data_IF_811328564231
#
_entry.id   IF_811328564231
#
_cell.length_a   1.000
_cell.length_b   1.000
_cell.length_c   1.000
_cell.angle_alpha   90.00
_cell.angle_beta   90.00
_cell.angle_gamma   90.00
#
_symmetry.space_group_name_H-M   'P 1'
#
loop_
_entity.id
_entity.type
_entity.pdbx_description
1 polymer ?
#
# COMPACT_ATOMS: atom_id res chain seq x y z
N UNK A 1 36.50 37.63 -6.27
CA UNK A 1 35.65 36.44 -6.74
C UNK A 1 34.85 35.55 -6.45
N UNK A 2 33.65 35.06 -5.46
CA UNK A 2 33.58 33.44 -5.08
C UNK A 2 32.94 32.76 -6.37
N UNK A 3 33.77 31.82 -6.34
CA UNK A 3 33.56 31.09 -7.11
C UNK A 3 33.18 29.87 -6.61
N UNK A 4 31.35 30.13 -6.62
CA UNK A 4 30.34 29.14 -6.67
C UNK A 4 30.40 27.55 -6.83
N UNK A 5 30.86 26.65 -6.05
CA UNK A 5 31.15 25.51 -6.42
C UNK A 5 30.16 24.98 -6.86
N UNK A 6 30.00 24.57 -8.14
CA UNK A 6 28.74 23.74 -8.65
C UNK A 6 28.53 22.27 -7.29
N UNK A 7 26.96 22.19 -7.03
CA UNK A 7 26.45 21.60 -6.33
C UNK A 7 26.76 20.21 -6.44
N UNK A 8 27.51 19.36 -5.78
CA UNK A 8 27.57 17.97 -5.54
C UNK A 8 26.53 17.27 -6.41
N UNK A 9 26.65 16.14 -7.03
CA UNK A 9 25.75 15.07 -7.81
C UNK A 9 24.57 14.66 -6.63
N UNK A 10 24.74 14.56 -5.64
CA UNK A 10 24.00 13.91 -4.59
C UNK A 10 23.00 15.38 -4.10
N UNK A 11 23.67 16.13 -4.48
CA UNK A 11 22.55 17.91 -3.69
C UNK A 11 21.95 17.82 -4.96
N UNK A 12 22.18 17.69 -6.22
CA UNK A 12 20.44 17.91 -7.21
C UNK A 12 20.23 16.66 -7.21
N UNK A 13 20.00 15.60 -6.69
CA UNK A 13 19.68 14.32 -6.89
C UNK A 13 18.20 14.42 -5.15
N UNK A 14 19.03 15.13 -4.53
CA UNK A 14 17.99 15.17 -3.69
C UNK A 14 16.53 16.12 -3.87
N UNK A 15 16.22 17.46 -3.90
CA UNK A 15 15.01 17.75 -4.41
C UNK A 15 14.42 16.42 -5.34
N UNK A 16 14.78 16.22 -6.39
CA UNK A 16 14.16 14.90 -6.86
C UNK A 16 13.57 13.78 -6.55
N UNK A 17 14.39 13.39 -5.63
CA UNK A 17 13.91 12.43 -4.49
C UNK A 17 12.66 12.55 -3.79
N UNK A 18 12.79 13.93 -3.07
CA UNK A 18 11.77 14.59 -2.48
C UNK A 18 10.41 14.56 -3.08
N UNK A 19 10.85 15.00 -4.56
CA UNK A 19 9.87 15.04 -5.47
C UNK A 19 8.44 13.57 -5.70
N UNK A 20 9.82 12.82 -6.14
CA UNK A 20 9.71 11.44 -6.25
C UNK A 20 8.67 10.89 -5.16
N UNK A 21 8.94 11.21 -3.70
CA UNK A 21 8.19 10.69 -2.81
C UNK A 21 7.27 11.68 -2.36
N UNK A 22 6.68 12.76 -2.80
CA UNK A 22 5.87 13.52 -3.16
C UNK A 22 4.31 13.07 -3.87
N UNK A 23 4.46 12.78 -4.95
CA UNK A 23 4.21 11.65 -5.99
C UNK A 23 3.76 10.24 -5.22
N UNK A 24 4.62 9.71 -4.98
CA UNK A 24 4.13 8.85 -4.09
C UNK A 24 3.28 8.42 -2.88
N UNK A 25 3.42 9.78 -2.20
CA UNK A 25 2.64 10.48 -0.94
C UNK A 25 0.97 10.45 -1.41
N UNK A 26 0.84 11.54 -2.39
CA UNK A 26 -0.28 11.86 -2.93
C UNK A 26 -0.82 10.74 -3.41
N UNK A 27 -0.70 9.79 -4.08
CA UNK A 27 -1.34 8.13 -4.47
C UNK A 27 -1.85 7.38 -3.69
N UNK A 28 -0.62 7.21 -2.16
CA UNK A 28 -0.91 6.43 -1.27
C UNK A 28 -2.07 6.87 -0.42
N UNK A 29 -1.83 8.51 0.16
CA UNK A 29 -3.08 9.09 0.98
C UNK A 29 -4.08 8.55 0.31
N UNK A 30 -4.49 9.01 -1.27
CA UNK A 30 -5.87 8.89 -2.10
C UNK A 30 -6.16 7.34 -1.46
N UNK A 31 -5.30 6.51 -1.57
CA UNK A 31 -5.71 4.92 -1.50
C UNK A 31 -6.19 4.82 0.10
N UNK A 32 -5.47 5.18 0.99
CA UNK A 32 -5.54 5.11 2.26
C UNK A 32 -6.58 5.61 3.23
N UNK A 33 -6.73 7.07 2.92
CA UNK A 33 -8.12 7.54 3.36
C UNK A 33 -9.40 7.28 2.77
N UNK A 34 -9.90 6.47 1.84
CA UNK A 34 -10.97 5.95 1.36
C UNK A 34 -11.33 5.46 2.80
N UNK A 35 -10.83 4.49 3.11
CA UNK A 35 -10.77 3.05 4.17
C UNK A 35 -11.52 3.91 5.34
N UNK A 36 -10.80 4.90 6.13
CA UNK A 36 -11.46 5.95 7.57
C UNK A 36 -12.77 6.54 6.90
N UNK A 37 -12.71 7.17 5.46
CA UNK A 37 -14.30 7.44 5.64
C UNK A 37 -15.36 7.01 4.87
N UNK A 38 -15.19 5.33 5.11
CA UNK A 38 -16.05 4.41 5.65
C UNK A 38 -17.45 4.94 5.79
N UNK A 39 -17.18 5.19 7.24
CA UNK A 39 -18.81 5.79 7.78
C UNK A 39 -19.10 6.41 7.27
N UNK A 40 -18.88 7.70 6.49
CA UNK A 40 -19.35 9.26 6.35
C UNK A 40 -19.68 8.73 4.45
N UNK A 41 -19.12 7.76 4.13
CA UNK A 41 -19.59 7.51 3.24
C UNK A 41 -20.71 6.36 2.60
N UNK A 42 -21.02 5.52 3.67
CA UNK A 42 -21.67 4.55 3.87
C UNK A 42 -22.98 5.57 4.18
N UNK A 43 -22.81 6.51 5.20
CA UNK A 43 -24.17 7.22 5.77
C UNK A 43 -24.40 7.85 4.37
N UNK A 44 -23.99 8.82 3.32
CA UNK A 44 -24.18 10.01 3.01
C UNK A 44 -24.59 9.69 1.44
N UNK A 45 -24.16 8.33 1.00
CA UNK A 45 -24.42 7.51 -0.41
C UNK A 45 -25.13 6.39 -0.16
N UNK A 46 -25.54 6.31 0.77
CA UNK A 46 -26.40 5.31 0.97
C UNK A 46 -26.10 3.79 1.04
N UNK A 47 -24.41 3.23 0.78
CA UNK A 47 -23.83 2.28 0.42
C UNK A 47 -24.00 1.13 1.49
N UNK A 48 -24.14 -0.11 1.21
CA UNK A 48 -24.24 -1.09 1.63
C UNK A 48 -22.49 -1.42 2.15
N UNK A 49 -22.14 -2.32 3.13
CA UNK A 49 -20.71 -3.14 3.08
C UNK A 49 -20.33 -3.33 1.91
N UNK A 50 -20.84 -4.32 1.28
CA UNK A 50 -20.52 -4.55 0.26
C UNK A 50 -20.25 -3.52 -1.29
N UNK A 51 -21.27 -2.52 -1.27
CA UNK A 51 -21.00 -1.39 -2.18
C UNK A 51 -19.66 -0.81 -1.68
N UNK A 52 -19.66 -0.47 -0.64
CA UNK A 52 -18.45 -0.34 0.22
C UNK A 52 -17.19 -0.76 -0.13
N UNK A 53 -17.04 -1.62 -0.05
CA UNK A 53 -15.96 -2.98 -0.53
C UNK A 53 -15.43 -3.42 -1.57
N UNK A 54 -16.26 -3.01 -2.73
CA UNK A 54 -16.74 -2.88 -4.14
C UNK A 54 -15.72 -1.60 -4.57
N UNK A 55 -15.82 -0.47 -3.87
CA UNK A 55 -15.00 0.89 -4.04
C UNK A 55 -14.12 0.99 -4.18
N UNK A 56 -13.41 -0.01 -2.59
CA UNK A 56 -12.43 0.19 -1.49
C UNK A 56 -11.10 -0.95 -3.33
N UNK A 57 -11.75 -1.91 -3.61
CA UNK A 57 -11.11 -3.51 -4.64
C UNK A 57 -10.96 -2.54 -5.94
N UNK A 58 -11.70 -1.64 -6.44
CA UNK A 58 -12.13 -1.16 -8.09
C UNK A 58 -10.64 -0.54 -8.13
N UNK A 59 -10.16 0.28 -6.79
CA UNK A 59 -8.74 1.28 -7.23
C UNK A 59 -7.66 -0.01 -7.12
N UNK A 60 -7.50 -0.80 -6.30
CA UNK A 60 -6.66 -2.32 -5.85
C UNK A 60 -6.33 -2.99 -6.98
N UNK A 61 -7.75 -3.44 -7.74
CA UNK A 61 -7.97 -4.51 -8.66
C UNK A 61 -7.27 -4.15 -10.15
N UNK A 62 -7.65 -2.78 -10.45
CA UNK A 62 -7.01 -2.00 -11.62
C UNK A 62 -5.61 -1.67 -11.25
N UNK A 63 -5.11 -1.48 -9.80
CA UNK A 63 -3.53 -0.98 -9.45
C UNK A 63 -2.90 -2.48 -10.30
N UNK A 64 -3.52 -3.82 -9.59
CA UNK A 64 -2.72 -4.79 -9.75
C UNK A 64 -2.99 -5.17 -11.28
N UNK A 65 -4.26 -5.01 -11.59
CA UNK A 65 -4.12 -5.70 -13.38
C UNK A 65 -3.55 -4.57 -14.17
N UNK A 66 -3.24 -3.16 -14.21
CA UNK A 66 -2.12 -2.16 -14.61
C UNK A 66 -0.66 -2.98 -14.48
N UNK A 67 -0.45 -2.87 -12.95
CA UNK A 67 0.90 -2.81 -12.71
C UNK A 67 1.41 -4.20 -13.08
N UNK A 68 0.62 -5.47 -12.99
CA UNK A 68 0.70 -6.73 -14.19
C UNK A 68 0.74 -5.93 -15.45
N UNK A 69 0.06 -5.50 -16.72
CA UNK A 69 0.58 -4.95 -18.08
C UNK A 69 1.77 -4.31 -17.96
N UNK A 70 1.61 -3.65 -17.42
CA UNK A 70 2.87 -2.09 -17.48
C UNK A 70 4.36 -3.15 -17.81
N UNK A 71 4.61 -4.29 -17.02
CA UNK A 71 5.70 -5.08 -17.54
C UNK A 71 5.71 -5.03 -18.77
N UNK A 72 4.65 -5.31 -19.64
CA UNK A 72 4.91 -5.89 -21.09
C UNK A 72 5.87 -4.37 -22.12
N UNK A 73 5.40 -3.19 -21.30
CA UNK A 73 5.05 -2.11 -22.08
C UNK A 73 6.38 -0.61 -21.56
N UNK A 74 5.57 -0.92 -20.07
CA UNK A 74 6.75 0.20 -19.47
C UNK A 74 8.12 0.79 -19.82
N UNK A 75 8.94 -0.19 -19.83
CA UNK A 75 10.36 -0.25 -20.84
C UNK A 75 10.14 0.54 -22.08
N UNK A 76 9.32 0.79 -22.95
CA UNK A 76 9.39 1.13 -23.75
C UNK A 76 9.34 3.10 -24.48
N UNK A 77 8.78 3.23 -22.95
CA UNK A 77 8.05 4.36 -22.91
C UNK A 77 9.40 5.43 -21.93
N UNK A 78 9.38 6.95 -22.49
CA UNK A 78 10.36 7.51 -21.83
C UNK A 78 9.54 8.08 -20.67
N UNK A 79 10.66 7.83 -19.55
CA UNK A 79 9.94 7.98 -18.19
C UNK A 79 9.37 9.20 -17.53
N UNK A 80 9.46 10.38 -18.15
CA UNK A 80 8.87 11.51 -17.65
C UNK A 80 7.73 11.59 -17.89
N UNK A 81 7.60 11.88 -19.38
CA UNK A 81 6.31 11.95 -20.16
C UNK A 81 5.12 11.07 -19.42
N UNK A 82 6.06 9.44 -19.24
CA UNK A 82 5.08 8.62 -18.82
C UNK A 82 4.53 8.76 -17.70
N UNK A 83 5.35 9.57 -16.81
CA UNK A 83 4.88 9.92 -15.54
C UNK A 83 3.99 11.11 -15.03
N UNK A 84 4.51 11.58 -16.39
CA UNK A 84 3.50 13.03 -15.90
C UNK A 84 1.96 12.64 -16.96
N UNK A 85 1.85 12.32 -17.34
CA UNK A 85 0.59 11.48 -18.28
C UNK A 85 -0.05 10.75 -17.26
N UNK A 86 0.48 9.57 -16.24
CA UNK A 86 -0.10 8.51 -15.38
C UNK A 86 -0.50 9.74 -14.02
N UNK A 87 -0.06 10.56 -14.05
CA UNK A 87 -0.20 11.63 -12.58
C UNK A 87 -1.27 12.73 -12.75
N UNK A 88 -0.89 13.12 -14.48
CA UNK A 88 -2.30 13.95 -14.79
C UNK A 88 -4.05 13.21 -14.79
N UNK A 89 -3.64 12.20 -14.72
CA UNK A 89 -5.31 11.06 -15.47
C UNK A 89 -5.18 10.58 -13.95
N UNK A 90 -4.35 10.52 -12.89
CA UNK A 90 -4.66 10.23 -11.50
C UNK A 90 -5.40 11.37 -10.59
N UNK A 91 -4.73 12.46 -10.91
CA UNK A 91 -5.03 13.89 -10.50
C UNK A 91 -6.73 14.06 -11.12
N UNK A 92 -6.83 14.21 -12.64
CA UNK A 92 -8.30 14.23 -13.11
C UNK A 92 -9.19 12.64 -12.30
N UNK A 93 -9.09 11.73 -12.05
CA UNK A 93 -9.71 10.64 -11.11
C UNK A 93 -10.14 10.83 -9.64
N UNK A 94 -8.70 11.67 -9.54
CA UNK A 94 -8.65 12.24 -7.84
C UNK A 94 -9.96 13.40 -7.37
N UNK A 95 -9.77 14.56 -8.52
CA UNK A 95 -11.17 15.46 -9.17
C UNK A 95 -12.56 14.49 -9.12
N UNK A 96 -12.45 13.72 -9.99
CA UNK A 96 -13.58 12.98 -10.29
C UNK A 96 -14.26 12.30 -9.11
N UNK A 97 -13.60 11.62 -8.15
CA UNK A 97 -14.03 10.98 -6.73
C UNK A 97 -14.69 12.78 -5.84
N UNK A 98 -13.70 14.16 -5.98
CA UNK A 98 -14.58 14.88 -5.44
C UNK A 98 -15.69 14.84 -5.28
N UNK A 99 -15.89 15.12 -7.34
CA UNK A 99 -17.08 15.44 -7.70
C UNK A 99 -18.04 14.83 -8.12
N UNK A 100 -18.29 13.78 -7.56
CA UNK A 100 -19.19 12.32 -7.87
C UNK A 100 -20.18 13.17 -7.00
N UNK A 101 -21.73 12.35 -7.98
CA UNK A 101 -22.65 12.51 -7.32
C UNK A 101 -23.58 11.13 -6.69
N UNK A 102 -22.48 9.92 -6.77
CA UNK A 102 -23.13 8.95 -6.32
C UNK A 102 -22.24 7.79 -6.52
N UNK A 103 -22.70 6.63 -5.87
CA UNK A 103 -21.24 5.60 -6.29
C UNK A 103 -20.90 4.96 -6.74
N UNK A 104 -22.02 4.59 -8.18
CA UNK A 104 -21.31 4.72 -9.53
C UNK A 104 -20.53 5.58 -10.17
N UNK A 105 -20.45 6.80 -10.02
CA UNK A 105 -19.16 7.98 -10.50
C UNK A 105 -18.10 7.52 -9.69
N UNK A 106 -18.59 7.63 -8.67
CA UNK A 106 -16.99 7.12 -7.42
C UNK A 106 -16.22 5.81 -7.36
N UNK A 107 -16.95 4.82 -8.46
CA UNK A 107 -16.88 3.53 -8.39
C UNK A 107 -16.12 3.69 -9.86
N UNK A 108 -16.56 4.59 -10.69
CA UNK A 108 -15.54 5.11 -12.25
C UNK A 108 -14.55 5.27 -12.05
N UNK A 109 -14.36 6.69 -10.91
CA UNK A 109 -13.17 7.24 -10.88
C UNK A 109 -12.33 6.85 -9.77
N UNK A 110 -12.70 5.70 -8.79
CA UNK A 110 -11.89 4.94 -8.56
C UNK A 110 -10.49 3.70 -9.46
N UNK A 111 -11.51 3.52 -10.14
CA UNK A 111 -11.17 2.26 -10.94
C UNK A 111 -10.07 3.06 -11.92
N UNK A 112 -10.18 4.46 -12.08
CA UNK A 112 -9.20 5.03 -13.04
C UNK A 112 -7.91 5.75 -12.17
N UNK A 113 -8.13 5.75 -11.20
CA UNK A 113 -7.41 6.29 -10.06
C UNK A 113 -6.26 5.12 -9.73
N UNK A 114 -6.86 4.05 -9.69
CA UNK A 114 -6.39 2.62 -9.35
C UNK A 114 -5.55 2.47 -10.30
N UNK A 115 -6.01 2.31 -11.85
CA UNK A 115 -5.43 2.23 -12.81
C UNK A 115 -3.84 3.13 -12.94
N UNK A 116 -4.14 4.04 -12.83
CA UNK A 116 -2.96 5.11 -13.18
C UNK A 116 -2.00 4.78 -11.77
N UNK A 117 -2.26 4.81 -10.69
CA UNK A 117 -1.88 4.47 -9.71
C UNK A 117 -0.20 3.05 -9.65
N UNK A 118 -1.09 1.70 -9.94
CA UNK A 118 -0.30 1.12 -10.19
C UNK A 118 0.73 1.07 -11.33
N UNK A 119 0.65 1.67 -12.33
CA UNK A 119 1.80 2.02 -13.12
C UNK A 119 3.01 2.94 -12.29
N UNK A 120 2.14 4.30 -11.70
CA UNK A 120 3.33 4.83 -10.95
C UNK A 120 4.50 4.85 -10.10
N UNK A 121 3.49 3.88 -9.63
CA UNK A 121 4.64 3.28 -8.51
C UNK A 121 6.17 2.78 -9.50
N UNK A 122 5.42 1.56 -10.12
CA UNK A 122 6.56 0.96 -11.16
C UNK A 122 7.10 2.36 -11.75
N UNK A 123 6.70 3.68 -12.24
CA UNK A 123 7.73 4.59 -13.01
C UNK A 123 8.53 5.22 -12.12
N UNK A 124 7.98 5.59 -11.07
CA UNK A 124 8.76 6.08 -9.73
C UNK A 124 9.95 5.50 -9.47
N UNK A 125 9.95 4.21 -9.22
CA UNK A 125 11.13 3.21 -9.09
C UNK A 125 12.02 3.18 -9.87
N UNK A 126 11.39 3.19 -11.17
CA UNK A 126 12.73 2.82 -12.13
C UNK A 126 12.99 4.54 -12.40
N UNK A 127 12.75 5.45 -12.04
CA UNK A 127 13.32 6.60 -12.33
C UNK A 127 14.49 6.59 -11.65
N UNK A 128 14.03 5.98 -10.56
CA UNK A 128 15.13 6.17 -9.17
C UNK A 128 16.23 5.52 -9.38
N UNK A 129 16.00 4.16 -10.27
CA UNK A 129 16.64 3.10 -10.82
C UNK A 129 17.80 3.75 -11.66
N UNK A 130 17.35 4.70 -12.73
CA UNK A 130 17.89 5.38 -13.81
C UNK A 130 18.63 6.36 -13.80
N UNK A 131 18.32 7.33 -12.23
CA UNK A 131 19.10 8.85 -12.11
C UNK A 131 20.15 8.12 -10.94
N UNK A 132 19.93 7.36 -9.95
CA UNK A 132 21.09 7.18 -8.98
C UNK A 132 21.83 6.02 -9.02
N UNK A 133 23.09 6.41 -8.79
CA UNK A 133 23.99 5.26 -8.87
C UNK A 133 23.82 4.06 -8.47
N UNK A 134 24.41 3.05 -8.77
CA UNK A 134 23.66 1.87 -7.84
C UNK A 134 23.93 1.59 -6.60
N UNK A 135 25.12 2.19 -6.07
CA UNK A 135 25.51 2.07 -4.69
C UNK A 135 24.80 2.94 -3.49
N UNK A 136 24.18 3.93 -4.08
CA UNK A 136 23.23 4.79 -3.30
C UNK A 136 21.27 4.36 -3.66
N UNK A 137 21.40 3.67 -4.94
CA UNK A 137 19.80 3.39 -4.71
C UNK A 137 19.36 2.64 -3.45
N UNK A 138 19.16 2.14 -3.28
CA UNK A 138 18.86 1.59 -1.70
C UNK A 138 18.74 2.82 -0.89
N UNK A 139 19.11 3.77 -0.73
CA UNK A 139 19.08 4.78 0.09
C UNK A 139 17.80 5.66 -0.35
N UNK A 140 18.07 5.90 -1.59
CA UNK A 140 17.28 6.71 -2.41
C UNK A 140 15.50 5.93 -2.62
N UNK A 141 15.78 4.84 -2.85
CA UNK A 141 14.01 4.15 -2.89
C UNK A 141 13.71 4.17 -1.52
N UNK A 142 14.86 4.22 -0.44
CA UNK A 142 14.21 4.17 1.29
C UNK A 142 13.73 5.62 1.18
N UNK A 143 14.44 6.71 0.67
CA UNK A 143 13.53 8.39 0.82
C UNK A 143 11.91 8.31 0.16
N UNK A 144 11.90 7.87 -0.86
CA UNK A 144 10.73 8.03 -1.67
C UNK A 144 9.66 6.83 -1.06
N UNK A 145 9.82 5.45 -0.04
CA UNK A 145 9.18 4.94 0.80
C UNK A 145 8.85 5.58 1.77
N UNK A 146 9.73 6.67 2.25
CA UNK A 146 9.14 7.10 3.11
C UNK A 146 7.76 7.93 3.52
N UNK A 147 7.34 8.03 2.30
CA UNK A 147 5.92 8.44 1.77
C UNK A 147 4.57 7.56 2.38
N UNK A 148 4.97 6.29 2.73
CA UNK A 148 3.86 5.37 2.94
C UNK A 148 3.96 5.51 4.54
N UNK A 149 5.33 5.90 5.58
CA UNK A 149 4.58 6.15 6.85
C UNK A 149 4.46 7.70 7.19
N UNK A 150 4.53 8.79 6.31
CA UNK A 150 4.10 10.11 6.35
C UNK A 150 2.61 10.03 6.17
N UNK A 151 2.30 9.00 4.53
CA UNK A 151 0.66 9.02 4.51
C UNK A 151 -0.17 8.80 5.63
N UNK A 152 0.36 7.60 6.66
CA UNK A 152 -0.62 6.93 7.71
C UNK A 152 -0.24 8.00 8.29
N UNK A 153 0.65 8.21 9.21
CA UNK A 153 0.92 9.42 9.94
C UNK A 153 -0.13 10.67 9.98
N UNK A 154 0.40 11.43 8.84
CA UNK A 154 -0.23 12.88 8.44
C UNK A 154 -1.56 12.93 7.30
N UNK A 155 -0.84 12.05 6.05
CA UNK A 155 -2.08 12.30 5.39
C UNK A 155 -3.50 11.77 5.94
N UNK A 156 -3.99 10.38 6.71
CA UNK A 156 -5.26 10.15 6.67
C UNK A 156 -5.66 10.96 7.70
N UNK A 157 -5.36 11.44 8.61
CA UNK A 157 -5.31 12.09 10.01
C UNK A 157 -6.38 13.76 9.36
N UNK A 158 -5.45 13.95 8.59
CA UNK A 158 -5.92 15.00 7.63
C UNK A 158 -6.78 15.24 6.99
N UNK A 159 -6.75 14.20 5.95
CA UNK A 159 -7.82 13.63 5.06
C UNK A 159 -9.22 13.68 5.82
N UNK A 160 -9.35 12.26 7.22
CA UNK A 160 -10.37 12.47 7.83
C UNK A 160 -11.03 14.42 8.06
N UNK A 161 -9.99 14.63 9.36
CA UNK A 161 -10.05 16.02 9.86
C UNK A 161 -10.43 17.00 8.73
N UNK A 162 -10.32 17.12 7.12
CA UNK A 162 -10.81 18.09 6.14
C UNK A 162 -12.38 17.39 6.12
N UNK A 163 -12.62 16.47 5.99
CA UNK A 163 -13.55 15.17 5.82
C UNK A 163 -14.56 15.80 6.66
N UNK A 164 -14.12 15.87 8.20
CA UNK A 164 -15.17 16.62 8.92
C UNK A 164 -15.27 17.78 9.24
N UNK A 165 -14.43 18.84 8.46
CA UNK A 165 -14.62 20.14 8.36
C UNK A 165 -15.83 20.27 7.20
N UNK A 166 -15.24 19.88 5.85
CA UNK A 166 -15.87 19.81 4.50
C UNK A 166 -16.89 18.87 3.77
N UNK A 167 -17.05 17.61 4.75
CA UNK A 167 -17.73 16.78 4.26
C UNK A 167 -16.27 15.73 3.07
N UNK A 168 -17.04 14.38 3.00
CA UNK A 168 -16.59 13.61 2.28
C UNK A 168 -15.84 13.64 1.23
N UNK A 169 -16.36 14.90 0.30
CA UNK A 169 -15.57 15.14 -1.33
C UNK A 169 -13.75 16.32 -0.88
N UNK A 170 -14.35 16.94 0.75
CA UNK A 170 -12.64 18.21 0.71
C UNK A 170 -11.78 16.87 0.70
N UNK A 171 -11.40 16.11 0.68
CA UNK A 171 -10.02 15.39 1.28
C UNK A 171 -9.29 15.23 -0.40
N UNK A 172 -10.91 14.91 -1.61
CA UNK A 172 -10.31 14.15 -2.64
C UNK A 172 -9.47 15.60 -3.33
N UNK A 173 -10.66 16.66 -3.13
CA UNK A 173 -10.41 17.83 -3.89
C UNK A 173 -8.85 18.85 -3.45
N UNK A 174 -8.44 18.39 -1.84
CA UNK A 174 -7.36 19.10 -1.64
C UNK A 174 -6.24 17.90 -1.92
N UNK A 175 -6.13 16.46 -1.79
CA UNK A 175 -5.38 16.15 -3.03
C UNK A 175 -5.18 16.10 -4.11
N UNK A 176 -6.25 16.51 -4.80
CA UNK A 176 -5.85 16.75 -6.11
C UNK A 176 -5.19 18.14 -6.56
N UNK A 177 -5.32 19.17 -5.68
CA UNK A 177 -4.92 20.50 -5.34
C UNK A 177 -3.47 20.69 -4.99
N UNK A 178 -2.85 19.42 -3.93
CA UNK A 178 -1.49 18.99 -3.21
C UNK A 178 -0.95 18.35 -4.78
N UNK A 179 -1.56 17.12 -5.26
CA UNK A 179 -1.03 16.68 -6.43
C UNK A 179 -1.04 17.27 -7.50
N UNK A 180 -1.76 18.46 -8.20
CA UNK A 180 -1.59 19.34 -9.27
C UNK A 180 -0.07 20.20 -9.05
N UNK A 181 -0.20 20.93 -7.86
CA UNK A 181 1.01 21.56 -7.71
C UNK A 181 2.47 20.25 -7.53
N UNK A 182 2.23 19.29 -7.37
CA UNK A 182 3.84 18.26 -7.20
C UNK A 182 3.60 18.18 -8.74
N UNK A 183 2.70 18.36 -9.85
CA UNK A 183 2.76 17.82 -10.94
C UNK A 183 3.26 18.96 -11.88
N UNK A 184 3.11 20.01 -11.42
CA UNK A 184 3.46 21.21 -11.86
C UNK A 184 5.52 21.41 -11.92
N UNK A 185 5.52 21.23 -10.18
CA UNK A 185 7.28 21.18 -10.24
C UNK A 185 7.69 19.37 -11.02
N UNK A 186 7.01 18.69 -11.30
CA UNK A 186 7.51 17.59 -11.74
C UNK A 186 8.30 18.13 -13.21
N UNK A 187 7.02 18.48 -13.98
CA UNK A 187 6.68 19.30 -15.31
C UNK A 187 8.17 20.41 -15.07
N UNK A 188 8.63 21.32 -14.64
CA UNK A 188 9.01 22.06 -14.05
C UNK A 188 10.77 21.94 -14.01
N UNK A 189 10.87 20.76 -13.18
CA UNK A 189 12.34 19.86 -12.75
C UNK A 189 12.96 18.66 -12.59
N UNK A 190 11.43 17.75 -13.21
CA UNK A 190 12.39 16.45 -13.58
C UNK A 190 13.14 16.54 -15.25
N UNK A 191 14.17 16.13 -15.17
CA UNK A 191 15.09 15.85 -16.24
C UNK A 191 14.32 14.70 -17.09
N UNK A 192 14.69 14.48 -18.33
CA UNK A 192 14.32 13.88 -19.55
C UNK A 192 15.02 12.29 -19.23
N UNK A 193 14.38 11.39 -18.85
CA UNK A 193 15.07 10.13 -18.85
C UNK A 193 14.66 8.99 -19.66
N UNK A 194 15.58 9.09 -20.61
CA UNK A 194 15.53 8.15 -21.56
C UNK A 194 16.58 7.52 -22.36
N UNK A 195 17.34 7.65 -21.27
CA UNK A 195 18.87 6.21 -21.15
C UNK A 195 18.69 5.08 -21.28
N UNK A 196 17.70 4.39 -20.70
CA UNK A 196 17.05 2.95 -20.79
C UNK A 196 16.88 2.65 -22.38
N UNK A 197 16.38 3.63 -23.21
CA UNK A 197 15.85 3.12 -24.94
C UNK A 197 17.00 2.77 -25.43
N UNK A 198 18.15 3.57 -25.13
CA UNK A 198 19.41 3.23 -25.86
C UNK A 198 20.21 1.63 -25.49
N UNK A 199 19.65 0.91 -24.44
CA UNK A 199 20.05 0.11 -23.86
C UNK A 199 19.02 -1.11 -23.92
N UNK A 200 17.98 -1.15 -24.13
CA UNK A 200 17.00 -2.42 -24.24
C UNK A 200 17.04 -2.43 -25.68
N UNK A 201 17.78 -2.26 -26.63
CA UNK A 201 18.26 -2.90 -27.82
C UNK A 201 18.94 -4.24 -28.48
N UNK A 202 19.53 -4.15 -27.01
CA UNK A 202 20.89 -5.36 -26.69
C UNK A 202 20.54 -6.64 -26.12
N UNK A 203 19.08 -6.22 -25.30
CA UNK A 203 19.26 -7.51 -24.20
C UNK A 203 17.87 -8.73 -24.25
N UNK A 204 18.12 -9.62 -25.79
CA UNK A 204 18.18 -11.04 -25.37
C UNK A 204 18.04 -11.72 -24.65
N UNK A 205 18.14 -11.47 -23.02
CA UNK A 205 18.39 -12.33 -22.38
C UNK A 205 17.39 -13.33 -22.07
N UNK A 206 17.69 -14.60 -22.82
CA UNK A 206 16.55 -15.78 -22.20
C UNK A 206 16.21 -15.76 -20.89
N UNK A 207 14.83 -15.35 -20.58
CA UNK A 207 13.90 -15.24 -19.38
C UNK A 207 14.19 -16.73 -18.41
N UNK A 208 15.06 -16.53 -17.43
CA UNK A 208 14.55 -17.67 -16.55
C UNK A 208 13.87 -18.02 -16.08
N UNK A 209 13.15 -19.17 -16.63
CA UNK A 209 11.37 -19.85 -16.08
C UNK A 209 11.13 -19.32 -14.52
N UNK A 210 9.99 -18.95 -14.27
CA UNK A 210 9.70 -18.57 -13.35
C UNK A 210 8.99 -20.18 -12.28
N UNK A 211 10.00 -20.67 -11.68
CA UNK A 211 9.93 -21.88 -10.86
C UNK A 211 8.57 -21.69 -9.67
N UNK A 212 8.29 -22.84 -9.38
CA UNK A 212 6.82 -23.06 -8.61
C UNK A 212 7.06 -22.53 -7.31
N UNK A 213 8.50 -22.43 -6.72
CA UNK A 213 8.93 -22.26 -5.56
C UNK A 213 9.07 -20.63 -5.71
N UNK A 214 9.03 -19.57 -6.71
CA UNK A 214 9.02 -18.00 -6.65
C UNK A 214 7.36 -17.84 -7.00
N UNK A 215 6.25 -18.97 -7.50
CA UNK A 215 5.10 -18.63 -6.77
C UNK A 215 5.10 -18.53 -5.19
N UNK A 216 5.14 -19.26 -4.26
CA UNK A 216 5.21 -19.58 -3.37
C UNK A 216 5.47 -18.03 -2.57
N UNK A 217 6.24 -17.44 -2.93
CA UNK A 217 6.53 -16.03 -2.58
C UNK A 217 5.33 -15.45 -2.37
N UNK A 218 4.74 -14.89 -3.68
CA UNK A 218 3.67 -14.32 -4.20
C UNK A 218 2.63 -14.96 -3.46
N UNK A 219 2.10 -16.14 -3.30
CA UNK A 219 1.36 -16.59 -2.74
C UNK A 219 1.40 -16.31 -0.94
N UNK A 220 2.83 -16.23 -0.27
CA UNK A 220 3.05 -16.18 0.95
C UNK A 220 2.19 -14.26 0.95
N UNK A 221 2.99 -13.40 0.36
CA UNK A 221 2.33 -12.12 -0.02
C UNK A 221 1.22 -12.03 0.04
N UNK A 222 0.36 -12.85 -1.08
CA UNK A 222 -1.12 -12.38 -0.93
C UNK A 222 -2.05 -12.47 0.39
N UNK A 223 -1.39 -14.10 0.99
CA UNK A 223 -1.97 -14.55 2.12
C UNK A 223 -1.87 -13.50 3.07
N UNK A 224 -1.09 -13.10 3.14
CA UNK A 224 -0.04 -12.22 4.50
C UNK A 224 -1.47 -10.39 4.30
N UNK A 225 -1.43 -10.30 3.35
CA UNK A 225 -2.17 -8.88 2.92
C UNK A 225 -3.77 -9.52 2.73
N UNK A 226 -4.17 -10.20 2.26
CA UNK A 226 -5.47 -10.57 2.32
C UNK A 226 -6.28 -10.62 3.58
N UNK A 227 -5.46 -11.22 4.50
CA UNK A 227 -5.57 -11.84 6.12
C UNK A 227 -6.05 -10.18 6.83
N UNK A 228 -5.05 -8.80 6.32
CA UNK A 228 -5.58 -7.77 6.40
C UNK A 228 -6.30 -7.01 6.15
N UNK A 229 -6.28 -7.21 4.67
CA UNK A 229 -7.56 -6.25 4.05
C UNK A 229 -9.06 -6.81 4.28
N UNK A 230 -9.16 -7.78 4.92
CA UNK A 230 -10.60 -8.67 5.10
C UNK A 230 -10.67 -7.70 6.08
N UNK A 231 -10.20 -6.85 6.81
CA UNK A 231 -10.43 -5.92 8.08
C UNK A 231 -10.44 -4.32 7.97
N UNK A 232 -9.11 -4.32 7.71
CA UNK A 232 -8.88 -3.00 7.58
C UNK A 232 -9.42 -1.97 6.81
N UNK A 233 -10.91 -2.40 5.70
CA UNK A 233 -11.52 -1.43 4.84
C UNK A 233 -12.60 -1.25 5.89
N UNK A 234 -13.02 -1.70 6.57
CA UNK A 234 -14.17 -1.50 7.57
C UNK A 234 -13.88 -1.34 8.77
N UNK A 235 -12.62 -1.40 9.27
CA UNK A 235 -12.33 -0.94 10.84
C UNK A 235 -13.49 0.98 11.24
N UNK A 236 -13.09 1.82 10.36
CA UNK A 236 -13.77 2.94 10.52
C UNK A 236 -15.31 2.82 10.97
N UNK A 237 -15.71 2.15 9.84
CA UNK A 237 -17.26 1.62 10.05
C UNK A 237 -17.78 0.72 11.13
N UNK A 238 -16.70 0.43 11.54
CA UNK A 238 -17.04 -0.80 12.74
C UNK A 238 -17.10 0.22 14.17
N UNK A 239 -15.95 0.86 14.02
CA UNK A 239 -15.43 2.09 14.97
C UNK A 239 -16.49 2.66 15.78
N UNK A 240 -17.01 3.31 14.05
CA UNK A 240 -18.41 4.18 14.55
C UNK A 240 -20.01 3.74 14.63
N UNK A 241 -20.39 2.34 13.48
CA UNK A 241 -21.50 2.41 14.17
C UNK A 241 -22.11 1.15 15.01
N UNK A 242 -20.60 0.42 15.45
CA UNK A 242 -20.80 -0.66 16.61
C UNK A 242 -19.98 -0.65 17.98
N UNK A 243 -19.02 0.12 18.01
CA UNK A 243 -18.37 0.49 19.09
C UNK A 243 -18.85 1.76 19.38
N UNK A 244 -19.61 3.11 18.84
CA UNK A 244 -20.03 4.16 19.10
C UNK A 244 -18.87 4.88 19.57
N UNK A 245 -17.74 4.75 18.49
CA UNK A 245 -17.24 6.18 18.08
C UNK A 245 -17.63 7.30 17.65
N UNK A 246 -17.17 8.85 17.39
CA UNK A 246 -17.32 9.92 17.07
C UNK A 246 -17.06 9.86 15.93
N UNK A 247 -17.13 10.11 14.92
CA UNK A 247 -16.84 10.24 13.42
C UNK A 247 -15.39 11.77 13.34
N UNK A 248 -15.33 12.92 14.99
CA UNK A 248 -14.45 13.41 15.02
C UNK A 248 -13.05 13.07 15.81
N UNK A 249 -13.74 12.13 16.57
CA UNK A 249 -12.52 11.31 17.27
C UNK A 249 -11.56 10.12 16.06
N UNK A 250 -11.84 9.69 15.40
CA UNK A 250 -11.49 9.14 14.23
C UNK A 250 -10.00 9.17 13.63
N UNK A 251 -9.87 10.84 13.23
CA UNK A 251 -9.03 11.30 13.06
C UNK A 251 -7.52 11.07 13.71
N UNK A 252 -8.21 10.78 15.63
CA UNK A 252 -7.13 11.03 16.65
C UNK A 252 -6.89 9.39 16.72
N UNK A 253 -7.20 8.52 16.38
CA UNK A 253 -7.47 7.05 16.74
C UNK A 253 -6.30 6.57 15.53
N UNK A 254 -6.62 7.24 14.34
CA UNK A 254 -5.85 6.66 13.00
C UNK A 254 -4.31 7.46 12.63
N UNK A 255 -4.09 8.53 13.59
CA UNK A 255 -2.99 9.07 14.33
C UNK A 255 -2.07 8.35 15.32
N UNK A 256 -2.54 8.04 16.01
CA UNK A 256 -2.36 6.85 16.90
C UNK A 256 -1.67 5.66 16.26
N UNK A 257 -2.79 5.09 15.73
CA UNK A 257 -2.16 3.47 15.26
C UNK A 257 -1.16 4.05 13.60
N UNK A 258 -0.79 5.08 13.10
CA UNK A 258 -0.09 5.03 11.92
C UNK A 258 1.42 5.73 12.82
N UNK A 259 1.37 6.85 13.86
CA UNK A 259 2.23 7.04 14.36
C UNK A 259 3.14 5.55 15.48
N UNK A 260 1.91 4.80 15.75
CA UNK A 260 3.03 3.47 16.48
C UNK A 260 3.44 2.89 15.32
N UNK A 261 2.43 2.48 14.21
CA UNK A 261 2.89 1.78 13.12
C UNK A 261 4.78 2.28 12.42
N UNK A 262 4.47 3.60 12.61
CA UNK A 262 6.05 4.43 12.24
C UNK A 262 6.49 4.48 12.99
N UNK A 263 6.91 3.80 14.38
CA UNK A 263 8.15 3.81 15.47
C UNK A 263 8.22 2.49 15.35
N UNK A 264 6.89 1.33 15.36
CA UNK A 264 7.38 -0.09 15.52
C UNK A 264 8.00 -0.53 14.39
N UNK A 265 7.74 0.09 13.23
CA UNK A 265 8.56 -0.77 11.93
C UNK A 265 9.71 -0.69 12.06
N UNK A 266 11.23 0.51 12.53
CA UNK A 266 12.09 0.15 12.85
C UNK A 266 12.13 -0.82 13.77
N UNK A 267 12.11 -0.66 15.34
CA UNK A 267 12.07 -1.92 15.78
C UNK A 267 11.28 -3.26 15.19
N UNK A 268 10.91 -3.81 14.11
CA UNK A 268 10.19 -5.05 13.40
C UNK A 268 11.36 -5.38 12.31
N UNK A 269 12.13 -4.11 11.79
CA UNK A 269 13.01 -3.78 10.81
C UNK A 269 14.68 -4.38 11.38
N UNK A 270 14.48 -4.18 12.69
CA UNK A 270 16.18 -4.59 13.23
C UNK A 270 15.92 -5.94 14.19
N UNK A 271 14.64 -6.17 13.93
CA UNK A 271 14.24 -7.93 14.96
C UNK A 271 14.42 -9.06 13.42
N UNK A 272 14.33 -8.32 12.24
CA UNK A 272 14.03 -9.02 11.54
C UNK A 272 15.58 -9.31 10.76
N UNK A 273 16.06 -8.50 11.35
CA UNK A 273 17.75 -8.34 10.71
C UNK A 273 18.28 -9.38 11.97
N UNK A 274 18.24 -9.36 12.86
CA UNK A 274 18.87 -10.29 14.30
C UNK A 274 18.59 -11.78 13.93
N UNK A 275 16.90 -11.75 13.57
CA UNK A 275 16.60 -13.39 14.41
C UNK A 275 16.13 -13.71 12.71
N UNK A 276 16.68 -13.16 12.10
CA UNK A 276 15.90 -13.20 10.71
C UNK A 276 14.45 -13.73 10.13
N UNK A 277 14.02 -13.01 8.68
CA UNK A 277 12.88 -12.36 8.51
C UNK A 277 11.78 -13.42 8.84
N UNK A 278 11.93 -14.47 8.51
CA UNK A 278 11.03 -16.08 8.81
C UNK A 278 10.83 -16.34 9.87
N UNK A 279 11.50 -16.15 11.06
CA UNK A 279 10.87 -16.03 12.19
C UNK A 279 10.48 -14.71 12.71
N UNK A 280 10.76 -14.16 12.07
CA UNK A 280 9.85 -12.68 12.43
C UNK A 280 8.22 -12.32 12.19
N UNK A 281 8.47 -12.72 11.13
CA UNK A 281 6.95 -13.05 10.28
C UNK A 281 6.19 -13.90 10.78
N UNK A 282 6.79 -15.19 11.49
CA UNK A 282 5.62 -16.45 12.15
C UNK A 282 4.95 -15.96 13.29
N UNK A 283 6.19 -14.85 14.11
CA UNK A 283 6.09 -14.61 15.56
C UNK A 283 4.73 -13.40 15.77
N UNK A 284 4.85 -12.75 14.10
CA UNK A 284 4.25 -11.66 14.00
C UNK A 284 2.47 -12.28 13.15
N UNK A 285 2.71 -13.06 12.61
CA UNK A 285 1.75 -14.18 12.14
C UNK A 285 0.71 -14.77 13.15
N UNK A 286 1.46 -15.05 14.31
CA UNK A 286 1.09 -15.57 15.43
C UNK A 286 -0.16 -14.84 16.26
N UNK A 287 1.06 -13.47 16.48
CA UNK A 287 1.10 -12.61 17.34
C UNK A 287 -0.38 -12.06 16.75
N UNK A 288 -0.79 -11.50 15.89
CA UNK A 288 -1.72 -10.68 14.72
C UNK A 288 -3.27 -11.41 15.42
N UNK A 289 -3.28 -12.80 15.76
CA UNK A 289 -4.26 -13.65 15.88
C UNK A 289 -5.04 -12.38 16.69
N UNK A 290 -4.54 -12.62 17.96
CA UNK A 290 -5.23 -11.83 19.17
C UNK A 290 -5.69 -11.07 19.23
N UNK A 291 -5.22 -9.76 18.43
CA UNK A 291 -5.64 -8.13 17.78
C UNK A 291 -6.79 -8.31 16.84
N UNK A 292 -6.53 -9.47 15.86
CA UNK A 292 -8.17 -9.66 14.81
C UNK A 292 -9.23 -10.02 15.69
N UNK A 293 -9.26 -10.92 16.41
CA UNK A 293 -10.15 -11.22 17.39
C UNK A 293 -10.37 -10.06 18.41
N UNK A 294 -9.90 -9.51 18.91
CA UNK A 294 -9.95 -8.86 20.07
C UNK A 294 -11.01 -7.19 19.61
N UNK A 295 -10.33 -7.11 18.49
CA UNK A 295 -10.59 -5.75 17.69
C UNK A 295 -12.55 -5.71 16.97
N UNK A 296 -12.37 -7.19 16.51
CA UNK A 296 -13.33 -7.91 15.74
C UNK A 296 -14.88 -7.97 16.87
N UNK A 297 -14.33 -8.36 17.76
CA UNK A 297 -15.38 -8.48 18.99
C UNK A 297 -15.63 -7.34 20.07
N UNK A 298 -14.62 -6.07 19.59
CA UNK A 298 -15.16 -4.70 20.84
C UNK A 298 -16.24 -4.71 20.67
N UNK A 299 -16.81 -4.43 22.22
CA UNK A 299 -18.05 -3.81 22.89
C UNK A 299 -17.98 -2.21 22.67
N UNK A 300 -19.04 -1.70 22.97
CA UNK A 300 -18.96 -0.13 22.98
C UNK A 300 -18.06 -0.25 24.22
N UNK A 301 -16.72 1.09 23.68
CA UNK A 301 -16.12 0.91 24.19
C UNK A 301 -15.06 2.93 24.41
N UNK A 302 -14.93 3.56 25.14
CA UNK A 302 -14.41 4.81 25.28
C UNK A 302 -13.03 4.87 24.67
N UNK A 303 -12.76 5.83 23.41
CA UNK A 303 -11.57 6.50 22.95
C UNK A 303 -10.88 6.01 23.42
N UNK A 304 -10.12 5.57 24.56
CA UNK A 304 -8.74 5.62 25.05
C UNK A 304 -8.62 3.86 24.61
N UNK A 305 -9.58 3.00 25.15
CA UNK A 305 -9.80 1.61 24.97
C UNK A 305 -9.43 1.23 22.88
N UNK A 306 -10.18 2.27 22.79
CA UNK A 306 -10.72 2.00 20.92
C UNK A 306 -9.14 2.19 20.97
N UNK A 307 -8.41 3.50 20.83
CA UNK A 307 -7.24 3.19 20.72
C UNK A 307 -5.98 2.63 20.43
N UNK A 308 -6.33 2.50 21.72
CA UNK A 308 -4.72 1.10 22.10
C UNK A 308 -5.34 -0.35 21.45
N UNK A 309 -6.39 -0.27 21.48
CA UNK A 309 -6.68 -1.91 20.66
C UNK A 309 -6.53 -1.79 18.70
N UNK A 310 -6.99 -0.25 18.49
CA UNK A 310 -6.34 0.25 17.24
C UNK A 310 -5.00 -0.38 17.14
N UNK A 311 -4.15 0.56 17.77
CA UNK A 311 -2.65 0.75 17.97
C UNK A 311 -1.88 -0.36 17.73
N UNK A 312 -2.86 -1.59 18.89
CA UNK A 312 -2.02 -2.84 18.75
C UNK A 312 -2.21 -3.86 17.26
N UNK A 313 -3.60 -3.46 17.16
CA UNK A 313 -3.89 -3.80 15.84
C UNK A 313 -3.31 -3.40 14.53
N UNK A 314 -3.10 -2.13 14.31
CA UNK A 314 -2.25 -1.32 12.98
C UNK A 314 -0.90 -1.93 13.54
N UNK A 315 0.00 -1.99 14.72
CA UNK A 315 1.37 -2.16 14.99
C UNK A 315 1.95 -3.69 14.33
N UNK A 316 0.82 -4.80 14.44
CA UNK A 316 1.44 -5.55 14.54
C UNK A 316 0.78 -6.74 12.85
N UNK A 317 -0.24 -5.88 12.88
CA UNK A 317 -0.96 -6.67 11.37
C UNK A 317 -0.20 -5.66 10.06
N UNK A 318 0.38 -4.28 10.27
CA UNK A 318 0.69 -3.87 9.21
C UNK A 318 2.95 -3.92 9.51
N UNK A 319 2.96 -4.52 10.55
CA UNK A 319 4.67 -4.76 10.66
C UNK A 319 4.81 -6.14 10.03
N UNK A 320 3.68 -7.09 9.55
CA UNK A 320 4.30 -7.74 8.92
C UNK A 320 4.78 -7.90 7.76
N UNK A 321 4.40 -6.80 6.86
CA UNK A 321 4.75 -5.98 5.47
C UNK A 321 6.53 -6.10 5.56
N UNK A 322 7.15 -5.59 6.47
CA UNK A 322 8.89 -5.84 6.25
C UNK A 322 9.85 -6.99 6.40
N UNK A 323 9.20 -8.15 7.39
CA UNK A 323 9.68 -9.22 7.05
C UNK A 323 9.22 -9.99 5.67
N UNK A 324 8.21 -10.33 5.43
CA UNK A 324 7.38 -10.61 3.98
C UNK A 324 8.00 -9.77 3.16
N UNK A 325 9.03 -9.04 2.60
CA UNK A 325 9.50 -8.25 1.75
C UNK A 325 10.62 -9.02 1.83
N UNK A 326 11.24 -8.53 3.07
CA UNK A 326 12.33 -8.84 2.93
C UNK A 326 12.93 -10.25 2.70
N UNK A 327 11.87 -11.23 3.42
CA UNK A 327 12.07 -12.61 2.97
C UNK A 327 11.81 -12.86 1.26
N UNK A 328 10.92 -12.22 0.78
CA UNK A 328 10.73 -12.76 -0.56
C UNK A 328 11.56 -12.29 -1.65
N UNK A 329 12.60 -10.92 -1.32
CA UNK A 329 13.11 -10.42 -2.14
C UNK A 329 14.64 -11.29 -1.71
N UNK A 330 15.27 -11.86 -0.25
CA UNK A 330 16.42 -12.38 -0.40
C UNK A 330 16.00 -13.82 -1.33
N UNK A 331 15.10 -14.70 -1.71
CA UNK A 331 14.72 -15.63 -1.82
C UNK A 331 15.14 -15.47 -3.97
N UNK A 332 15.00 -14.57 -4.40
CA UNK A 332 15.19 -14.06 -5.83
C UNK A 332 16.23 -13.57 -5.80
N UNK A 333 16.85 -14.66 -7.84
CA UNK A 333 18.46 -14.29 -7.90
C UNK A 333 18.45 -12.56 -8.34
N UNK A 334 19.41 -12.10 -8.27
CA UNK A 334 19.51 -10.40 -8.25
C UNK A 334 19.09 -9.96 -9.89
N UNK A 335 19.20 -10.87 -10.93
CA UNK A 335 18.25 -10.94 -12.43
C UNK A 335 17.16 -10.70 -12.38
N UNK A 336 16.37 -11.29 -11.93
CA UNK A 336 15.10 -11.73 -11.83
C UNK A 336 14.30 -11.00 -10.66
N UNK A 337 15.19 -9.86 -9.77
CA UNK A 337 14.62 -9.41 -8.84
C UNK A 337 13.67 -7.99 -8.91
N UNK A 338 13.88 -7.23 -9.75
CA UNK A 338 12.78 -6.68 -10.55
C UNK A 338 11.51 -6.87 -10.60
N UNK A 339 11.49 -7.56 -11.86
CA UNK A 339 10.11 -7.99 -12.71
C UNK A 339 9.86 -8.83 -11.54
N UNK A 340 10.36 -9.94 -10.54
CA UNK A 340 9.54 -10.45 -9.52
C UNK A 340 8.55 -9.81 -8.25
N UNK A 341 9.34 -8.70 -7.98
CA UNK A 341 8.89 -7.87 -6.95
C UNK A 341 7.74 -7.05 -7.95
N UNK A 342 7.64 -6.53 -8.66
CA UNK A 342 6.52 -6.01 -9.82
C UNK A 342 5.69 -6.48 -9.62
N UNK A 343 5.55 -8.22 -9.59
CA UNK A 343 4.49 -9.28 -9.89
C UNK A 343 3.68 -9.42 -8.45
N UNK A 344 5.09 -8.98 -7.45
CA UNK A 344 5.07 -9.25 -5.83
C UNK A 344 3.73 -7.76 -5.49
N UNK A 345 4.05 -6.81 -5.72
CA UNK A 345 3.41 -6.24 -5.82
C UNK A 345 1.85 -6.15 -6.72
N UNK A 346 1.35 -6.53 -7.64
CA UNK A 346 0.22 -6.27 -8.35
C UNK A 346 0.05 -8.28 -7.18
N UNK A 347 0.40 -8.94 -7.14
CA UNK A 347 -0.38 -9.86 -6.03
C UNK A 347 -0.91 -9.10 -4.58
N UNK A 348 -0.26 -8.38 -4.12
CA UNK A 348 -0.34 -7.24 -3.20
C UNK A 348 -1.63 -6.63 -3.17
N UNK A 349 -1.62 -5.98 -4.37
CA UNK A 349 -2.68 -5.14 -4.72
C UNK A 349 -3.92 -6.08 -4.92
N UNK A 350 -3.85 -6.87 -5.86
CA UNK A 350 -5.00 -8.13 -5.91
C UNK A 350 -5.44 -8.58 -4.85
N UNK A 351 -4.38 -8.87 -3.56
CA UNK A 351 -4.73 -9.77 -2.27
C UNK A 351 -5.82 -8.81 -1.72
N UNK A 352 -5.53 -7.24 -1.70
CA UNK A 352 -6.20 -6.42 -0.61
C UNK A 352 -7.54 -5.81 -1.21
N UNK A 353 -7.58 -5.82 -3.02
CA UNK A 353 -8.67 -5.47 -3.70
C UNK A 353 -9.60 -6.85 -3.28
N UNK A 354 -9.38 -8.06 -3.39
CA UNK A 354 -10.33 -9.26 -2.87
C UNK A 354 -10.28 -9.62 -1.87
N UNK A 355 -9.87 -9.46 -0.37
CA UNK A 355 -10.21 -9.44 0.16
C UNK A 355 -10.90 -8.04 0.82
N UNK A 356 -11.16 -7.29 0.66
CA UNK A 356 -11.80 -6.07 0.87
C UNK A 356 -13.60 -5.87 0.02
N UNK A 357 -13.30 -6.65 -0.97
CA UNK A 357 -14.81 -7.17 -1.35
C UNK A 357 -15.46 -8.32 -1.26
N UNK A 358 -14.25 -9.50 -0.63
CA UNK A 358 -15.26 -10.26 -0.05
C UNK A 358 -15.48 -10.18 1.59
N UNK A 359 -14.54 -9.06 2.04
CA UNK A 359 -14.80 -8.53 3.03
C UNK A 359 -16.70 -8.02 3.14
N UNK A 360 -16.24 -6.88 2.25
CA UNK A 360 -18.27 -6.72 1.90
C UNK A 360 -19.50 -7.38 1.38
N UNK A 361 -19.27 -8.94 1.09
CA UNK A 361 -19.97 -9.76 0.78
C UNK A 361 -20.35 -10.86 2.40
N UNK A 362 -19.04 -10.63 3.08
CA UNK A 362 -19.75 -11.44 4.40
C UNK A 362 -20.64 -10.53 5.66
N UNK A 363 -19.93 -9.31 5.33
CA UNK A 363 -21.12 -8.22 6.33
C UNK A 363 -22.12 -7.92 5.58
N UNK A 364 -23.32 -7.30 6.72
CA UNK A 364 -24.22 -6.63 6.34
C UNK A 364 -24.40 -5.61 7.08
N UNK A 365 -25.15 -4.50 6.35
CA UNK A 365 -25.45 -3.27 7.40
C UNK A 365 -26.69 -3.29 7.83
N UNK A 366 -27.11 -3.24 9.05
CA UNK A 366 -28.12 -2.97 9.92
C UNK A 366 -28.93 -1.42 9.38
N UNK A 367 -30.13 -1.81 9.52
CA UNK A 367 -30.80 0.26 9.67
C UNK A 367 -30.27 0.89 10.52
N UNK A 368 -29.82 1.15 11.57
CA UNK A 368 -29.37 1.60 12.34
C UNK A 368 -27.53 1.86 12.31
N UNK A 369 -27.09 1.75 10.80
CA UNK A 369 -25.67 1.38 10.30
C UNK A 369 -24.87 0.38 11.07
N UNK A 370 -24.99 -0.45 11.94
CA UNK A 370 -24.17 -1.23 12.61
C UNK A 370 -23.90 -2.35 11.05
N UNK A 371 -22.51 -2.93 11.78
CA UNK A 371 -21.89 -3.85 10.67
C UNK A 371 -22.24 -5.02 11.61
N UNK A 372 -23.42 -5.68 10.99
CA UNK A 372 -23.44 -7.79 11.19
C UNK A 372 -22.51 -8.12 10.22
N UNK A 373 -21.90 -9.12 10.95
CA UNK A 373 -21.07 -10.33 10.78
C UNK A 373 -19.21 -9.74 11.03
N UNK A 374 -19.06 -9.12 11.62
CA UNK A 374 -17.86 -8.35 12.14
C UNK A 374 -16.66 -9.43 12.46
N UNK A 375 -17.54 -9.76 13.28
CA UNK A 375 -16.91 -11.35 14.29
C UNK A 375 -16.46 -11.96 13.68
N UNK A 376 -17.11 -12.81 12.23
CA UNK A 376 -16.79 -13.38 11.27
C UNK A 376 -15.46 -13.27 10.53
N UNK A 377 -15.13 -12.02 10.31
CA UNK A 377 -14.50 -11.31 9.17
C UNK A 377 -13.11 -11.37 10.78
N UNK A 378 -13.26 -11.83 11.68
CA UNK A 378 -12.15 -11.90 12.30
C UNK A 378 -11.90 -13.46 12.69
N UNK A 379 -12.19 -14.38 12.16
CA UNK A 379 -12.41 -15.01 12.28
C UNK A 379 -11.56 -16.04 11.00
N UNK A 380 -12.42 -15.62 9.96
CA UNK A 380 -11.47 -15.60 8.67
C UNK A 380 -10.74 -14.78 8.27
N UNK A 381 -9.81 -14.24 8.98
CA UNK A 381 -8.87 -13.14 9.37
C UNK A 381 -7.58 -14.13 9.86
N UNK A 382 -7.84 -14.82 10.91
CA UNK A 382 -7.27 -15.68 11.43
C UNK A 382 -6.81 -17.22 11.11
N UNK A 383 -7.76 -17.83 10.15
CA UNK A 383 -7.85 -18.76 9.66
C UNK A 383 -6.61 -18.65 8.29
N UNK A 384 -7.16 -17.22 7.41
CA UNK A 384 -5.95 -16.84 6.33
C UNK A 384 -4.58 -16.99 7.06
N UNK A 385 -4.27 -15.93 8.41
CA UNK A 385 -3.21 -15.96 9.17
C UNK A 385 -2.65 -17.47 9.31
N UNK A 386 -3.23 -18.35 9.47
CA UNK A 386 -2.76 -19.43 9.75
C UNK A 386 -2.65 -20.41 8.89
N UNK A 387 -3.10 -20.27 7.37
CA UNK A 387 -2.70 -20.06 6.41
C UNK A 387 -1.59 -19.72 5.62
N UNK A 388 -1.00 -18.61 6.00
CA UNK A 388 -0.19 -17.96 5.63
C UNK A 388 1.32 -18.19 6.48
N UNK A 389 0.84 -19.05 7.38
CA UNK A 389 2.34 -19.59 8.61
C UNK A 389 2.79 -20.73 7.60
N UNK A 390 1.16 -21.95 7.32
CA UNK A 390 1.64 -23.02 6.73
C UNK A 390 2.49 -22.61 5.49
N UNK A 391 2.36 -21.83 4.56
CA UNK A 391 2.87 -20.90 3.29
C UNK A 391 4.10 -21.12 3.64
N UNK A 392 4.34 -20.19 4.83
CA UNK A 392 5.72 -19.53 5.12
C UNK A 392 6.89 -20.72 5.48
N UNK A 393 6.35 -22.00 6.26
CA UNK A 393 6.90 -23.05 6.50
C UNK A 393 7.70 -23.87 4.99
N UNK A 394 6.59 -24.17 4.37
CA UNK A 394 6.95 -24.33 3.10
C UNK A 394 7.73 -23.65 1.99
N UNK A 395 7.66 -22.58 2.11
CA UNK A 395 8.40 -21.16 1.39
C UNK A 395 9.80 -21.27 2.30
N UNK A 396 9.87 -21.36 3.48
CA UNK A 396 11.40 -20.99 4.68
C UNK A 396 11.82 -22.30 4.48
N UNK A 397 11.19 -23.60 4.76
CA UNK A 397 11.87 -25.16 5.45
C UNK A 397 12.43 -25.87 3.66
N UNK A 398 11.97 -25.67 2.51
CA UNK A 398 12.79 -26.03 1.39
C UNK A 398 14.44 -25.24 1.03
N UNK A 399 14.67 -24.13 1.55
CA UNK A 399 15.97 -23.46 1.45
C UNK A 399 16.96 -24.22 2.05
N UNK A 400 16.67 -25.07 3.24
CA UNK A 400 17.52 -25.87 4.26
C UNK A 400 18.15 -27.16 3.29
N UNK A 401 17.59 -27.46 2.82
CA UNK A 401 17.97 -28.76 1.65
C UNK A 401 18.49 -28.80 0.71
N UNK A 402 19.02 -27.25 0.36
CA UNK A 402 19.61 -27.37 -1.09
C UNK A 402 21.35 -26.60 -0.66
N UNK A 403 21.92 -26.18 0.65
CA UNK A 403 23.05 -25.85 0.73
C UNK A 403 23.73 -26.82 0.97
N UNK A 404 23.52 -28.25 1.27
CA UNK A 404 24.34 -29.56 1.19
C UNK A 404 24.52 -30.14 0.01
N UNK A 405 25.36 -29.78 -0.49
CA UNK A 405 25.82 -30.55 -1.57
C UNK A 405 27.70 -30.13 -1.71
N UNK A 406 28.22 -30.56 -1.08
CA UNK A 406 29.69 -30.93 -1.37
C UNK A 406 30.13 -30.38 -3.15
N UNK A 407 30.54 -29.52 -3.08
CA UNK A 407 31.13 -29.15 -4.74
C UNK A 407 32.44 -30.81 -4.47
N UNK A 408 32.46 -31.37 -5.80
CA UNK A 408 33.33 -32.19 -6.27
C UNK A 408 34.95 -31.91 -6.10
#
# INVERSE_FOLDING_TARGET
>A
MIVLRAPSPAARERPLLWLLAAVQFTHVVDFMMLMPLGPLLMQRLGLSATRFGALVSAYTLASAAMGVLGVFWLDRLERKRTLLLLYAGFIAATLLCGAATGATGLLIARTVAGACAGLMGAVVIAIVSDVVPAERRGQAIGTVMTAYALSAVAGVPLGLGLANLGGWRSPFIALAAVAGAVWFLLLRFLPHVDGHLSQASGAGASTPGLTPRLALGWGLTFTVVFASFLLIPYLGAFMVGNVGLSLTDLPWVYLAGGAATFVSSRGIGRMADRLGPARVLALLLVATMGPHLLFTHLPPSPLPVVALVFVLFMTLTSGRAIPTMALVASRVPPSLRGRYLAVNMAASDGASGLAAWMGGLVLSTAPDGTLLGFARLGWLAVGVSALALGLLWSFAGRAVRLDVSPAP
#
